data_IF_821670178852
#
_entry.id   IF_821670178852
#
_cell.length_a   1.000
_cell.length_b   1.000
_cell.length_c   1.000
_cell.angle_alpha   90.00
_cell.angle_beta   90.00
_cell.angle_gamma   90.00
#
_symmetry.space_group_name_H-M   'P 1'
#
loop_
_entity.id
_entity.type
_entity.pdbx_description
1 polymer ?
#
# COMPACT_ATOMS: atom_id res chain seq x y z
N UNK A 1 -25.03 1.64 -15.31
CA UNK A 1 -25.09 0.04 -16.30
C UNK A 1 -27.05 0.15 -16.70
N UNK A 2 -27.92 0.62 -15.66
CA UNK A 2 -29.36 0.81 -16.50
C UNK A 2 -29.09 1.87 -17.47
N UNK A 3 -28.76 2.78 -17.46
CA UNK A 3 -28.89 3.77 -17.99
C UNK A 3 -28.56 3.61 -19.65
N UNK A 4 -27.26 2.64 -19.47
CA UNK A 4 -26.71 2.70 -20.87
C UNK A 4 -27.87 1.60 -21.72
N UNK A 5 -27.68 0.51 -20.86
CA UNK A 5 -28.74 -0.49 -21.34
C UNK A 5 -29.73 0.33 -21.66
N UNK A 6 -30.72 1.36 -21.32
CA UNK A 6 -32.19 2.10 -21.64
C UNK A 6 -31.64 2.84 -22.86
N UNK A 7 -30.52 3.36 -23.17
CA UNK A 7 -30.03 4.40 -24.22
C UNK A 7 -29.98 3.19 -25.17
N UNK A 8 -29.44 1.67 -25.26
CA UNK A 8 -29.17 1.46 -25.95
C UNK A 8 -30.75 0.66 -26.89
N UNK A 9 -31.49 0.66 -26.28
CA UNK A 9 -33.30 0.46 -26.45
C UNK A 9 -33.87 1.12 -27.63
N UNK A 10 -33.46 2.50 -26.83
CA UNK A 10 -34.06 3.39 -27.05
C UNK A 10 -33.30 4.36 -28.67
N UNK A 11 -31.79 4.27 -28.78
CA UNK A 11 -31.19 5.04 -29.75
C UNK A 11 -30.52 3.92 -31.15
N UNK A 12 -30.85 4.80 -32.14
CA UNK A 12 -30.71 3.94 -33.28
C UNK A 12 -29.24 3.64 -33.41
N UNK A 13 -28.51 2.69 -34.12
CA UNK A 13 -27.29 1.72 -34.37
C UNK A 13 -26.77 2.62 -34.78
N UNK A 14 -25.32 3.30 -34.13
CA UNK A 14 -24.42 4.14 -34.99
C UNK A 14 -24.23 5.75 -34.55
N UNK A 15 -24.92 5.98 -33.31
CA UNK A 15 -25.32 7.23 -32.79
C UNK A 15 -24.25 7.19 -31.97
N UNK A 16 -23.72 8.37 -31.53
CA UNK A 16 -22.37 9.40 -30.47
C UNK A 16 -23.18 8.63 -29.35
N UNK A 17 -24.32 8.86 -28.74
CA UNK A 17 -25.11 8.26 -27.81
C UNK A 17 -24.98 6.55 -27.48
N UNK A 18 -25.37 5.97 -29.15
CA UNK A 18 -25.21 4.41 -28.67
C UNK A 18 -23.84 3.83 -28.36
N UNK A 19 -23.01 4.36 -28.76
CA UNK A 19 -21.49 4.15 -29.11
C UNK A 19 -21.27 4.49 -27.30
N UNK A 20 -21.44 5.66 -26.86
CA UNK A 20 -20.96 5.85 -25.06
C UNK A 20 -21.64 5.03 -24.45
N UNK A 21 -22.63 4.24 -24.49
CA UNK A 21 -23.26 3.52 -23.68
C UNK A 21 -22.89 2.14 -23.53
N UNK A 22 -22.53 1.56 -24.60
CA UNK A 22 -21.38 0.80 -24.85
C UNK A 22 -20.21 0.76 -24.06
N UNK A 23 -19.31 1.73 -23.85
CA UNK A 23 -18.39 1.85 -23.34
C UNK A 23 -18.79 2.30 -22.00
N UNK A 24 -19.85 2.52 -21.42
CA UNK A 24 -19.94 2.43 -20.42
C UNK A 24 -20.55 1.22 -19.42
N UNK A 25 -21.20 0.51 -20.49
CA UNK A 25 -21.61 -1.16 -20.11
C UNK A 25 -20.24 -1.89 -20.07
N UNK A 26 -19.39 -1.57 -20.86
CA UNK A 26 -18.05 -2.59 -20.86
C UNK A 26 -17.21 -1.75 -19.85
N UNK A 27 -16.99 -0.72 -19.37
CA UNK A 27 -15.87 -0.16 -18.18
C UNK A 27 -16.43 -0.70 -17.11
N UNK A 28 -17.67 -0.42 -16.68
CA UNK A 28 -18.76 -0.35 -15.70
C UNK A 28 -19.17 -1.95 -15.34
N UNK A 29 -19.49 -3.12 -16.43
CA UNK A 29 -19.90 -3.97 -16.43
C UNK A 29 -18.39 -5.10 -16.02
N UNK A 30 -17.21 -4.47 -16.76
CA UNK A 30 -15.65 -5.63 -16.52
C UNK A 30 -15.33 -4.85 -14.95
N UNK A 31 -16.09 -3.94 -14.58
CA UNK A 31 -15.56 -3.46 -13.12
C UNK A 31 -16.31 -3.90 -11.93
N UNK A 32 -17.00 -4.91 -12.35
CA UNK A 32 -18.09 -5.80 -11.33
C UNK A 32 -17.10 -7.30 -10.70
N UNK A 33 -16.50 -7.66 -12.47
CA UNK A 33 -16.20 -9.46 -11.85
C UNK A 33 -14.63 -8.61 -11.48
N UNK A 34 -14.10 -7.71 -11.37
CA UNK A 34 -12.73 -7.11 -11.07
C UNK A 34 -13.11 -6.84 -9.71
N UNK A 35 -14.14 -6.04 -9.13
CA UNK A 35 -14.15 -5.50 -8.20
C UNK A 35 -14.68 -7.12 -6.72
N UNK A 36 -15.11 -7.70 -7.58
CA UNK A 36 -15.38 -9.31 -7.16
C UNK A 36 -14.11 -9.56 -6.55
N UNK A 37 -13.36 -10.28 -7.25
CA UNK A 37 -12.22 -11.11 -7.33
C UNK A 37 -11.49 -9.97 -6.37
N UNK A 38 -11.17 -8.74 -6.27
CA UNK A 38 -10.35 -7.69 -5.43
C UNK A 38 -11.27 -7.82 -3.62
N UNK A 39 -12.83 -8.13 -3.50
CA UNK A 39 -13.20 -8.21 -2.46
C UNK A 39 -12.08 -9.52 -1.75
N UNK A 40 -12.77 -10.71 -2.92
CA UNK A 40 -12.29 -11.79 -2.27
C UNK A 40 -10.28 -12.08 -1.63
N UNK A 41 -9.83 -10.93 -2.48
CA UNK A 41 -8.47 -10.84 -1.82
C UNK A 41 -8.00 -10.47 -0.81
N UNK A 42 -7.64 -11.83 0.13
CA UNK A 42 -7.40 -11.72 1.35
C UNK A 42 -5.74 -12.03 1.88
N UNK A 43 -5.11 -11.23 0.85
CA UNK A 43 -3.42 -11.52 0.87
C UNK A 43 -3.40 -10.32 1.72
N UNK A 44 -2.15 -10.67 2.71
CA UNK A 44 -1.83 -9.34 4.17
C UNK A 44 -1.62 -8.67 3.07
N UNK A 45 -1.25 -7.11 3.77
CA UNK A 45 -0.79 -5.98 3.28
C UNK A 45 0.51 -5.94 3.52
N UNK A 46 0.62 -6.08 4.76
CA UNK A 46 2.21 -6.39 6.07
C UNK A 46 2.29 -7.22 6.37
N UNK A 47 3.85 -8.21 6.16
CA UNK A 47 3.97 -9.21 6.99
C UNK A 47 5.18 -8.84 7.63
N UNK A 48 5.01 -9.34 9.53
CA UNK A 48 6.13 -8.81 10.02
C UNK A 48 6.24 -9.81 10.63
N UNK A 49 7.72 -10.32 11.25
CA UNK A 49 8.63 -11.44 11.82
C UNK A 49 9.87 -10.66 12.00
N UNK A 50 10.66 -11.97 12.90
CA UNK A 50 11.94 -11.74 13.73
C UNK A 50 12.97 -11.40 12.52
N UNK A 51 12.62 -11.38 10.84
CA UNK A 51 13.60 -11.40 10.26
C UNK A 51 13.59 -9.72 9.44
N UNK A 52 12.41 -9.47 9.81
CA UNK A 52 12.19 -8.12 8.99
C UNK A 52 10.35 -7.95 8.75
N UNK A 53 10.44 -6.42 7.38
CA UNK A 53 9.28 -6.19 7.36
C UNK A 53 8.71 -6.52 5.52
N UNK A 54 8.18 -6.91 5.65
CA UNK A 54 7.47 -7.12 3.96
C UNK A 54 6.29 -6.63 3.73
N UNK A 55 6.17 -5.57 2.90
CA UNK A 55 5.07 -4.46 2.52
C UNK A 55 4.54 -5.47 0.90
N UNK A 56 3.86 -5.55 0.71
CA UNK A 56 2.94 -5.82 -0.84
C UNK A 56 3.06 -4.68 -1.03
N UNK A 57 2.35 -3.27 -1.31
CA UNK A 57 2.46 -2.21 -1.35
C UNK A 57 3.89 -1.25 -1.99
N UNK A 58 4.95 -1.55 -1.18
CA UNK A 58 6.22 -1.25 -1.59
C UNK A 58 6.54 -2.15 -3.12
N UNK A 59 6.75 -2.79 -3.43
CA UNK A 59 7.19 -3.52 -3.99
C UNK A 59 8.49 -4.15 -4.41
N UNK A 60 9.20 -4.14 -2.74
CA UNK A 60 10.57 -4.13 -2.63
C UNK A 60 10.10 -5.31 -1.97
N UNK A 61 11.90 -6.13 -2.04
CA UNK A 61 12.12 -7.27 -0.97
C UNK A 61 11.97 -7.09 0.42
N UNK A 62 12.21 -8.16 1.48
CA UNK A 62 12.19 -8.30 2.51
C UNK A 62 13.15 -7.07 3.04
N UNK A 63 12.00 -6.12 3.89
CA UNK A 63 13.55 -5.09 4.57
C UNK A 63 13.39 -5.45 6.00
N UNK A 64 14.91 -5.65 6.20
CA UNK A 64 15.61 -6.60 7.32
C UNK A 64 15.46 -6.11 8.29
N UNK A 65 15.39 -5.93 9.53
CA UNK A 65 15.44 -4.96 10.87
C UNK A 65 16.92 -4.61 10.93
N UNK A 66 18.15 -5.51 10.50
CA UNK A 66 19.10 -4.71 10.89
C UNK A 66 19.47 -3.34 9.80
N UNK A 67 19.01 -3.19 8.45
CA UNK A 67 18.84 -2.29 7.07
C UNK A 67 18.40 -1.17 7.95
N UNK A 68 17.51 -0.82 8.88
CA UNK A 68 16.23 -0.37 9.35
C UNK A 68 17.58 0.93 10.47
N UNK A 69 17.60 1.93 10.02
CA UNK A 69 18.07 3.00 11.04
C UNK A 69 17.53 3.50 12.16
N UNK A 70 16.25 4.15 11.19
CA UNK A 70 15.30 4.80 11.71
C UNK A 70 13.88 4.89 11.24
N UNK A 71 12.78 5.25 11.95
CA UNK A 71 11.64 5.28 11.43
C UNK A 71 10.96 6.39 12.14
N UNK A 72 9.70 7.36 11.23
CA UNK A 72 8.90 8.06 11.39
C UNK A 72 7.64 8.51 11.40
N UNK A 73 6.66 8.36 11.71
CA UNK A 73 5.32 8.97 11.18
C UNK A 73 5.09 10.07 10.36
N UNK A 74 4.32 9.46 8.89
CA UNK A 74 4.03 11.10 8.23
C UNK A 74 2.78 10.94 8.08
N UNK A 75 1.93 11.76 7.88
CA UNK A 75 0.50 12.35 7.43
C UNK A 75 0.61 12.82 6.24
N UNK A 76 0.17 12.62 5.28
CA UNK A 76 -0.26 12.96 4.00
C UNK A 76 -1.34 12.78 3.22
N UNK A 77 -2.09 14.04 3.51
CA UNK A 77 -3.90 14.12 3.27
C UNK A 77 -4.29 13.03 4.03
N UNK A 78 -4.72 13.12 5.32
CA UNK A 78 -5.26 12.44 6.06
C UNK A 78 -4.72 10.61 5.74
N UNK A 79 -4.04 10.32 4.81
CA UNK A 79 -3.24 9.11 4.84
C UNK A 79 -1.75 8.83 5.48
N UNK A 80 -2.05 7.95 6.82
CA UNK A 80 -0.80 7.43 7.75
C UNK A 80 0.11 6.47 7.29
N UNK A 81 1.33 6.87 7.24
CA UNK A 81 2.62 6.30 7.26
C UNK A 81 3.65 6.61 8.27
N UNK A 82 4.39 4.94 8.12
CA UNK A 82 5.76 5.49 8.71
C UNK A 82 6.90 5.22 7.63
N UNK A 83 7.58 6.52 7.62
CA UNK A 83 8.77 6.21 6.83
C UNK A 83 9.69 5.14 7.56
N UNK A 84 10.76 4.08 7.00
CA UNK A 84 11.39 3.86 6.77
C UNK A 84 13.22 4.80 6.73
N UNK A 85 14.26 4.93 7.58
CA UNK A 85 14.66 5.41 7.04
C UNK A 85 16.09 4.05 7.21
N UNK A 86 16.78 3.74 5.77
CA UNK A 86 17.37 2.75 5.44
C UNK A 86 18.67 2.99 5.12
N UNK A 87 19.75 1.94 5.66
CA UNK A 87 20.80 2.01 5.26
C UNK A 87 21.18 1.82 4.15
N UNK A 88 22.49 1.97 3.38
CA UNK A 88 22.89 2.03 1.92
C UNK A 88 22.99 0.78 1.75
N UNK A 89 22.88 -0.56 2.12
CA UNK A 89 22.56 -1.92 2.27
C UNK A 89 21.65 -2.29 1.55
N UNK A 90 20.31 -1.18 1.84
CA UNK A 90 19.12 -1.48 0.93
C UNK A 90 18.99 -1.60 -0.54
N UNK A 91 19.24 -2.11 -1.60
CA UNK A 91 18.80 -2.23 -2.84
C UNK A 91 17.51 -2.16 -3.08
N UNK A 92 17.21 -0.62 -3.85
CA UNK A 92 16.14 -0.53 -4.00
C UNK A 92 15.19 -1.17 -5.68
N UNK A 93 14.42 -2.02 -5.67
CA UNK A 93 14.02 -2.93 -6.88
C UNK A 93 13.42 -2.14 -8.20
N UNK A 94 12.94 -0.89 -7.35
CA UNK A 94 12.05 -0.06 -8.32
C UNK A 94 12.68 1.24 -8.65
N UNK A 95 13.34 1.97 -9.28
CA UNK A 95 13.91 3.20 -9.31
C UNK A 95 12.99 4.16 -9.87
N UNK A 96 11.84 4.92 -8.77
CA UNK A 96 11.26 6.08 -8.98
C UNK A 96 11.71 6.77 -9.99
N UNK A 97 10.52 7.10 -10.66
CA UNK A 97 10.60 8.15 -11.97
C UNK A 97 10.95 9.54 -11.10
N UNK A 98 12.38 10.49 -11.96
CA UNK A 98 12.70 11.34 -11.31
C UNK A 98 11.75 12.08 -10.64
N UNK A 99 10.74 12.41 -11.20
CA UNK A 99 9.90 13.68 -10.85
C UNK A 99 8.93 13.27 -9.17
N UNK A 100 8.49 11.58 -9.45
CA UNK A 100 8.01 11.28 -8.21
C UNK A 100 9.07 11.56 -7.30
N UNK A 101 9.84 11.43 -7.58
CA UNK A 101 11.46 11.11 -6.29
C UNK A 101 11.55 12.76 -5.93
N UNK A 102 11.06 14.00 -6.67
CA UNK A 102 11.21 15.22 -6.50
C UNK A 102 10.08 15.24 -5.25
N UNK A 103 8.51 14.76 -5.81
CA UNK A 103 7.24 15.07 -4.70
C UNK A 103 7.67 14.17 -3.40
N UNK A 104 8.42 12.89 -3.65
CA UNK A 104 9.00 12.57 -1.93
C UNK A 104 9.80 13.41 -1.01
N UNK A 105 11.18 13.79 -1.50
CA UNK A 105 11.66 14.88 -1.41
C UNK A 105 10.94 15.96 -0.60
N UNK A 106 10.24 16.33 -1.31
CA UNK A 106 9.43 17.94 -0.91
C UNK A 106 8.57 17.37 0.31
N UNK A 107 8.09 16.47 0.44
CA UNK A 107 6.60 15.86 1.61
C UNK A 107 7.39 15.35 2.23
N UNK A 108 8.96 14.70 2.72
CA UNK A 108 9.37 14.31 3.73
C UNK A 108 9.16 12.73 3.70
N UNK A 109 8.51 12.04 2.49
CA UNK A 109 8.79 10.83 2.68
C UNK A 109 10.42 9.93 1.89
N UNK A 110 10.62 8.79 2.82
CA UNK A 110 11.38 8.17 2.60
C UNK A 110 11.54 7.54 1.32
N UNK A 111 12.23 6.91 0.97
CA UNK A 111 12.55 5.62 -0.45
C UNK A 111 11.62 4.37 0.02
N UNK A 112 11.05 4.06 1.08
CA UNK A 112 10.63 3.11 1.54
C UNK A 112 9.40 3.71 2.85
N UNK A 113 8.09 3.70 2.22
CA UNK A 113 7.01 3.78 3.22
C UNK A 113 5.91 3.13 3.32
N UNK A 114 5.87 2.74 4.14
CA UNK A 114 4.46 2.35 4.96
C UNK A 114 3.78 2.94 5.33
N UNK A 115 1.87 2.33 4.36
CA UNK A 115 1.27 2.89 4.49
C UNK A 115 0.20 2.32 5.65
N UNK A 116 -0.15 2.65 6.11
CA UNK A 116 -0.88 2.42 7.48
C UNK A 116 -2.33 2.44 7.47
N UNK A 117 -3.16 3.10 6.26
CA UNK A 117 -4.58 3.41 6.39
C UNK A 117 -5.75 2.66 6.24
N UNK A 118 -5.08 1.58 6.15
CA UNK A 118 -5.80 0.39 6.21
C UNK A 118 -5.71 -0.65 6.87
N UNK A 119 -4.96 -0.31 7.95
CA UNK A 119 -4.22 -1.38 9.20
C UNK A 119 -5.71 -0.88 10.40
N UNK A 120 -5.62 -1.47 11.45
CA UNK A 120 -5.74 -1.47 12.83
C UNK A 120 -4.86 -0.23 13.60
N UNK A 121 -3.67 -0.48 13.23
CA UNK A 121 -3.12 0.04 14.18
C UNK A 121 -2.47 1.65 13.76
N UNK A 122 -2.22 2.07 14.72
CA UNK A 122 -1.43 3.83 14.54
C UNK A 122 -0.51 3.74 13.93
N UNK A 123 -0.07 5.24 13.66
CA UNK A 123 1.23 5.39 12.89
C UNK A 123 2.30 5.43 14.21
N UNK A 124 1.63 6.04 15.30
CA UNK A 124 2.79 6.39 16.73
C UNK A 124 3.34 5.18 16.94
N UNK A 125 2.09 4.42 17.23
CA UNK A 125 2.56 2.62 18.14
C UNK A 125 3.59 1.90 16.87
N UNK A 126 2.86 2.04 15.56
CA UNK A 126 3.87 1.61 14.53
C UNK A 126 5.18 1.47 14.62
N UNK A 127 5.52 2.90 14.37
CA UNK A 127 6.65 3.55 14.94
C UNK A 127 7.44 3.03 15.79
N UNK A 128 6.81 3.21 16.86
CA UNK A 128 7.33 2.73 18.05
C UNK A 128 7.94 1.33 18.65
N UNK A 129 7.05 0.27 17.91
CA UNK A 129 7.54 -0.92 17.14
C UNK A 129 7.97 -1.28 16.51
N UNK A 130 8.28 -0.47 15.67
CA UNK A 130 9.88 -0.69 14.52
C UNK A 130 11.01 -0.27 14.92
N UNK A 131 10.92 0.86 15.68
CA UNK A 131 12.40 1.38 16.45
C UNK A 131 12.80 0.16 17.69
N UNK A 132 11.59 -0.64 18.14
CA UNK A 132 11.98 -1.66 19.30
C UNK A 132 12.62 -2.38 18.74
N UNK A 133 12.06 -3.13 17.22
CA UNK A 133 12.37 -4.18 16.46
C UNK A 133 13.82 -4.42 15.92
N UNK A 134 14.23 -2.75 15.55
CA UNK A 134 15.66 -2.64 14.97
C UNK A 134 16.63 -2.57 15.99
N UNK A 135 16.03 -2.26 16.95
CA UNK A 135 17.63 -2.18 18.48
C UNK A 135 16.74 -3.59 19.44
N UNK A 136 15.95 -4.47 18.52
CA UNK A 136 15.93 -5.68 19.59
C UNK A 136 16.84 -6.77 18.43
N UNK A 137 18.22 -7.72 19.38
CA UNK A 137 18.62 -8.69 19.18
C UNK A 137 17.87 -9.74 18.46
N UNK A 138 17.93 -10.52 17.01
CA UNK A 138 17.16 -11.96 16.86
C UNK A 138 16.06 -12.45 17.94
N UNK A 139 16.85 -12.87 18.50
CA UNK A 139 16.50 -14.06 19.49
C UNK A 139 15.19 -13.59 20.11
N UNK A 140 15.31 -12.16 20.41
CA UNK A 140 14.20 -11.56 21.31
C UNK A 140 13.09 -10.88 20.78
N UNK A 141 13.12 -10.81 19.28
CA UNK A 141 12.03 -9.84 18.33
C UNK A 141 10.89 -10.90 18.62
N UNK A 142 10.77 -11.81 18.55
CA UNK A 142 9.28 -12.56 18.47
C UNK A 142 8.41 -12.24 19.65
N UNK A 143 9.57 -12.33 21.07
CA UNK A 143 8.69 -11.33 22.17
C UNK A 143 7.80 -10.32 22.22
N UNK A 144 9.22 -9.41 21.76
CA UNK A 144 8.45 -8.32 21.37
C UNK A 144 6.78 -8.32 19.98
N UNK A 145 7.26 -8.64 19.20
CA UNK A 145 5.88 -9.16 18.34
C UNK A 145 4.46 -9.61 18.94
N UNK A 146 4.67 -10.49 20.24
CA UNK A 146 3.78 -11.20 20.82
C UNK A 146 2.86 -9.72 21.60
N UNK A 147 4.35 -9.09 22.36
CA UNK A 147 3.87 -8.08 22.99
C UNK A 147 2.76 -6.65 22.55
N UNK A 148 2.96 -6.78 20.94
CA UNK A 148 2.41 -5.87 20.39
C UNK A 148 1.46 -6.28 19.47
N UNK A 149 1.19 -7.19 19.21
CA UNK A 149 -0.23 -7.73 18.42
C UNK A 149 -0.78 -8.80 19.43
N UNK A 150 -0.30 -9.58 20.14
CA UNK A 150 -1.40 -10.70 20.91
C UNK A 150 -1.99 -10.08 22.38
N UNK A 151 -1.92 -9.08 22.08
CA UNK A 151 -2.76 -7.94 23.69
C UNK A 151 -4.16 -8.19 23.17
#
# INVERSE_FOLDING_TARGET
MAFGIWTIIEKPVGSTDYIMAWLCICFFGLGIPVGLYQIFDRRPQIIINETGIWDRTTKQDLIKWEQIEDAYPLDIYKQKFVCLDLDDTFEIKKKLYKWAAKINENIGAQKVNLLLSQLKIDEHTMTKFIKTMSKTERENRTAVIRKYFDN
#
